data_IF_963866603646
#
_entry.id   IF_963866603646
#
_cell.length_a   1.000
_cell.length_b   1.000
_cell.length_c   1.000
_cell.angle_alpha   90.00
_cell.angle_beta   90.00
_cell.angle_gamma   90.00
#
_symmetry.space_group_name_H-M   'P 1'
#
loop_
_entity.id
_entity.type
_entity.pdbx_description
1 polymer ?
#
# COMPACT_ATOMS: atom_id res chain seq x y z
N UNK A 1 3.50 5.23 -86.16
CA UNK A 1 4.04 5.91 -85.43
C UNK A 1 3.46 5.61 -83.81
N UNK A 2 3.21 4.14 -84.03
CA UNK A 2 2.46 3.15 -82.78
C UNK A 2 3.62 2.08 -81.89
N UNK A 3 5.02 1.72 -82.21
CA UNK A 3 5.43 1.40 -81.55
C UNK A 3 6.22 1.25 -79.96
N UNK A 4 5.88 2.98 -79.99
CA UNK A 4 6.08 3.39 -78.77
C UNK A 4 5.01 3.35 -77.13
N UNK A 5 4.15 3.33 -77.92
CA UNK A 5 2.51 3.36 -76.65
C UNK A 5 2.86 2.44 -75.77
N UNK A 6 2.96 1.05 -76.93
CA UNK A 6 3.03 -0.32 -75.66
C UNK A 6 3.81 -0.69 -75.14
N UNK A 7 5.16 -0.18 -74.90
CA UNK A 7 6.30 -0.54 -74.09
C UNK A 7 5.95 0.70 -72.92
N UNK A 8 5.22 1.80 -72.98
CA UNK A 8 5.41 2.53 -72.32
C UNK A 8 3.50 2.40 -71.63
N UNK A 9 2.79 1.96 -72.14
CA UNK A 9 1.84 0.87 -70.92
C UNK A 9 2.17 -0.22 -70.36
N UNK A 10 3.43 -1.17 -70.94
CA UNK A 10 3.45 -2.26 -70.09
C UNK A 10 4.60 -1.96 -68.89
N UNK A 11 5.27 -0.98 -69.23
CA UNK A 11 6.61 -0.41 -68.12
C UNK A 11 6.03 0.47 -66.99
N UNK A 12 4.63 1.43 -67.95
CA UNK A 12 4.04 1.72 -66.46
C UNK A 12 2.95 0.83 -65.50
N UNK A 13 2.16 0.13 -66.26
CA UNK A 13 1.89 -1.33 -65.51
C UNK A 13 2.36 -1.89 -64.33
N UNK A 14 3.45 -2.39 -65.01
CA UNK A 14 4.76 -3.13 -64.82
C UNK A 14 5.25 -1.93 -63.24
N UNK A 15 5.32 -1.02 -62.98
CA UNK A 15 5.51 0.02 -62.07
C UNK A 15 4.34 0.36 -61.40
N UNK A 16 3.14 0.13 -61.90
CA UNK A 16 1.97 0.76 -61.28
C UNK A 16 1.50 -0.56 -60.39
N UNK A 17 1.71 -1.65 -60.11
CA UNK A 17 1.28 -2.79 -59.29
C UNK A 17 2.24 -3.67 -58.70
N UNK A 18 3.54 -3.02 -57.94
CA UNK A 18 4.03 -2.96 -56.58
C UNK A 18 3.10 -2.77 -55.80
N UNK A 19 2.20 -3.08 -55.92
CA UNK A 19 0.87 -2.83 -54.53
C UNK A 19 1.80 -2.93 -53.38
N UNK A 20 2.64 -1.73 -52.96
CA UNK A 20 2.68 -1.54 -51.50
C UNK A 20 1.64 -1.65 -50.43
N UNK A 21 1.74 -2.79 -50.34
CA UNK A 21 0.46 -3.43 -49.59
C UNK A 21 1.31 -4.57 -48.56
N UNK A 22 1.84 -3.92 -47.33
CA UNK A 22 1.98 -4.87 -45.83
C UNK A 22 3.12 -4.32 -45.32
N UNK A 23 3.27 -3.15 -44.68
CA UNK A 23 3.73 -2.96 -42.93
C UNK A 23 2.74 -3.24 -42.35
N UNK A 24 2.47 -4.72 -41.52
CA UNK A 24 1.63 -4.95 -40.49
C UNK A 24 3.03 -5.92 -39.80
N UNK A 25 2.52 -5.78 -38.58
CA UNK A 25 3.47 -5.49 -37.30
C UNK A 25 3.52 -6.55 -37.27
N UNK A 26 4.85 -7.36 -36.41
CA UNK A 26 4.68 -8.55 -35.30
C UNK A 26 3.61 -8.24 -34.29
N UNK A 27 2.88 -9.01 -33.53
CA UNK A 27 1.78 -8.84 -32.24
C UNK A 27 3.62 -8.73 -31.69
N UNK A 28 3.12 -8.23 -29.87
CA UNK A 28 3.80 -8.19 -29.01
C UNK A 28 5.16 -7.22 -29.59
N UNK A 29 5.60 -6.03 -30.61
CA UNK A 29 6.84 -5.41 -30.82
C UNK A 29 6.41 -3.76 -30.17
N UNK A 30 4.79 -3.43 -29.83
CA UNK A 30 4.39 -2.24 -29.82
C UNK A 30 4.69 -2.38 -28.34
N UNK A 31 4.94 -0.88 -27.88
CA UNK A 31 4.39 -0.90 -26.21
C UNK A 31 3.49 -0.98 -25.76
N UNK A 32 3.35 -1.73 -24.69
CA UNK A 32 2.10 -2.13 -23.82
C UNK A 32 2.52 -3.46 -23.58
N UNK A 33 1.14 -3.93 -23.04
CA UNK A 33 0.92 -5.38 -22.61
C UNK A 33 0.00 -6.21 -23.70
N UNK A 34 -0.45 -5.47 -24.38
CA UNK A 34 -1.33 -5.92 -25.84
C UNK A 34 -0.33 -6.57 -26.99
N UNK A 35 -1.42 -7.16 -27.67
CA UNK A 35 -0.61 -7.80 -29.19
C UNK A 35 -0.11 -6.07 -29.94
N UNK A 36 -0.97 -5.63 -30.49
CA UNK A 36 -1.37 -4.71 -31.21
C UNK A 36 -1.96 -3.36 -31.35
N UNK A 37 -2.40 -3.57 -30.14
CA UNK A 37 -3.10 -1.61 -29.67
C UNK A 37 -2.15 -1.34 -28.42
N UNK A 38 -1.80 0.07 -28.14
CA UNK A 38 -1.22 0.67 -27.85
C UNK A 38 -2.33 0.32 -26.18
N UNK A 39 -1.35 0.98 -25.01
CA UNK A 39 -2.25 0.83 -23.64
C UNK A 39 -2.21 2.13 -22.87
N UNK A 40 -2.62 1.97 -21.79
CA UNK A 40 -2.78 3.06 -20.69
C UNK A 40 -2.60 2.32 -19.45
N UNK A 41 -2.03 3.03 -17.90
CA UNK A 41 -2.10 2.34 -16.86
C UNK A 41 -2.18 3.96 -15.76
N UNK A 42 -3.07 3.16 -15.07
CA UNK A 42 -3.26 4.41 -13.64
C UNK A 42 -2.06 4.32 -12.73
N UNK A 43 -1.16 3.54 -12.68
CA UNK A 43 0.15 3.13 -11.79
C UNK A 43 1.27 3.15 -12.76
N UNK A 44 2.49 3.65 -12.28
CA UNK A 44 3.71 4.15 -12.97
C UNK A 44 3.99 2.03 -13.17
N UNK A 45 4.49 2.17 -14.15
CA UNK A 45 5.10 1.00 -14.61
C UNK A 45 6.54 0.41 -12.90
N UNK A 46 5.98 -0.75 -12.87
CA UNK A 46 6.72 -1.30 -11.44
C UNK A 46 8.22 -1.84 -12.20
N UNK A 47 8.33 -1.47 -13.85
CA UNK A 47 9.38 -2.30 -14.09
C UNK A 47 10.32 -1.45 -15.07
N UNK A 48 12.09 -1.00 -14.81
CA UNK A 48 12.64 -0.14 -15.33
C UNK A 48 12.30 -0.33 -17.14
N UNK A 49 12.51 -1.47 -17.68
CA UNK A 49 12.22 -1.65 -18.90
C UNK A 49 11.51 -2.76 -19.02
N UNK A 50 11.14 -2.80 -20.40
CA UNK A 50 10.80 -4.50 -20.72
C UNK A 50 11.51 -4.39 -22.32
N UNK A 51 11.79 -5.90 -22.55
CA UNK A 51 12.05 -6.05 -23.63
C UNK A 51 11.96 -7.26 -24.27
N UNK A 52 11.90 -7.62 -25.77
CA UNK A 52 11.78 -9.07 -25.92
C UNK A 52 11.48 -9.45 -27.75
N UNK A 53 11.74 -10.54 -27.89
CA UNK A 53 11.39 -10.96 -29.33
C UNK A 53 9.83 -11.42 -29.43
N UNK A 54 9.14 -12.08 -30.45
CA UNK A 54 8.40 -12.11 -31.13
C UNK A 54 8.56 -13.00 -32.75
N UNK A 55 7.89 -14.07 -32.97
CA UNK A 55 7.55 -14.50 -34.12
C UNK A 55 6.15 -14.82 -34.71
N UNK A 56 5.56 -14.16 -35.81
CA UNK A 56 4.39 -14.44 -35.94
C UNK A 56 4.64 -15.75 -37.30
N UNK A 57 3.91 -16.57 -37.42
CA UNK A 57 3.99 -17.92 -37.84
C UNK A 57 2.65 -17.69 -38.89
N UNK A 58 2.98 -17.30 -40.78
CA UNK A 58 1.42 -17.25 -41.47
C UNK A 58 1.40 -18.34 -42.05
N UNK A 59 2.38 -19.10 -42.34
CA UNK A 59 2.43 -20.40 -42.95
C UNK A 59 3.29 -21.44 -42.56
N UNK A 60 2.90 -22.52 -42.43
CA UNK A 60 3.42 -23.83 -42.07
C UNK A 60 3.97 -24.80 -43.23
N UNK A 61 3.48 -24.39 -44.46
CA UNK A 61 3.89 -25.34 -45.89
C UNK A 61 3.41 -24.95 -46.77
N UNK A 62 3.79 -24.00 -47.81
CA UNK A 62 5.51 -23.15 -47.51
C UNK A 62 5.85 -22.55 -46.18
N UNK A 63 6.91 -22.46 -45.47
CA UNK A 63 7.27 -21.80 -44.58
C UNK A 63 7.20 -20.49 -44.56
N UNK A 64 6.55 -19.67 -43.98
CA UNK A 64 6.09 -18.13 -43.80
C UNK A 64 6.48 -17.48 -42.20
N UNK A 65 6.91 -16.63 -41.60
CA UNK A 65 6.98 -15.61 -40.83
C UNK A 65 7.32 -14.17 -40.53
N UNK A 66 7.28 -13.56 -39.61
CA UNK A 66 7.49 -12.45 -39.77
C UNK A 66 8.34 -12.28 -38.14
N UNK A 67 9.16 -11.76 -37.65
CA UNK A 67 9.85 -11.69 -36.93
C UNK A 67 10.27 -10.30 -36.09
N UNK A 68 10.17 -10.10 -34.69
CA UNK A 68 10.24 -8.38 -34.27
C UNK A 68 11.01 -9.15 -33.30
N UNK A 69 11.77 -7.70 -32.46
CA UNK A 69 12.04 -7.53 -31.32
C UNK A 69 11.73 -6.09 -30.72
N UNK A 70 11.45 -5.68 -29.15
CA UNK A 70 11.39 -4.75 -28.63
C UNK A 70 11.98 -4.24 -27.91
N UNK A 71 11.89 -2.81 -27.40
CA UNK A 71 12.30 -2.47 -26.19
C UNK A 71 11.46 -1.35 -25.79
N UNK A 72 11.22 -1.05 -24.50
CA UNK A 72 9.92 -0.08 -24.47
C UNK A 72 10.69 0.33 -22.48
N UNK A 73 10.63 1.88 -22.49
CA UNK A 73 11.10 2.07 -21.24
C UNK A 73 9.92 3.38 -20.98
N UNK A 74 9.32 3.20 -19.44
CA UNK A 74 8.82 4.29 -18.66
C UNK A 74 9.57 5.43 -18.25
N UNK A 75 10.06 6.53 -19.03
CA UNK A 75 11.34 7.02 -17.99
C UNK A 75 10.67 8.30 -17.59
N UNK A 76 9.56 8.72 -17.09
CA UNK A 76 9.21 9.47 -15.90
C UNK A 76 7.91 10.37 -16.01
N UNK A 77 7.34 10.32 -15.12
CA UNK A 77 6.03 11.33 -15.44
C UNK A 77 4.81 10.62 -16.35
N UNK A 78 4.96 9.74 -16.54
CA UNK A 78 3.69 8.36 -17.83
C UNK A 78 4.17 8.72 -18.65
N UNK A 79 5.73 9.50 -18.71
CA UNK A 79 6.02 9.03 -20.95
C UNK A 79 6.62 7.99 -20.44
N UNK A 80 6.11 6.97 -21.58
CA UNK A 80 6.84 6.09 -22.18
C UNK A 80 7.75 6.33 -23.27
N UNK A 81 9.03 5.65 -23.80
CA UNK A 81 9.31 5.76 -24.79
C UNK A 81 9.69 4.05 -25.07
N UNK A 82 9.83 3.67 -26.50
CA UNK A 82 9.93 2.53 -27.12
C UNK A 82 10.33 2.59 -28.36
N UNK A 83 11.10 1.21 -28.62
CA UNK A 83 11.70 0.82 -30.09
C UNK A 83 11.29 -0.71 -30.46
N UNK A 84 11.44 -0.66 -31.74
CA UNK A 84 11.05 -2.05 -32.53
C UNK A 84 11.85 -2.22 -33.98
N UNK A 85 11.73 -3.47 -33.42
CA UNK A 85 12.92 -4.22 -34.90
C UNK A 85 12.42 -5.08 -35.29
N UNK A 86 11.48 -4.83 -36.70
CA UNK A 86 10.60 -5.99 -37.13
C UNK A 86 11.10 -6.25 -38.70
N UNK A 87 11.06 -7.56 -38.92
CA UNK A 87 11.23 -8.39 -40.23
C UNK A 87 9.98 -8.81 -40.94
N UNK A 88 8.79 -8.13 -41.66
CA UNK A 88 7.97 -8.79 -41.95
C UNK A 88 8.10 -10.15 -42.98
N UNK A 89 6.86 -11.07 -43.24
CA UNK A 89 6.75 -12.13 -43.55
C UNK A 89 6.76 -11.91 -45.38
N UNK A 90 7.23 -12.83 -46.20
CA UNK A 90 7.85 -12.53 -47.57
C UNK A 90 5.95 -12.48 -47.94
N UNK A 91 5.58 -11.53 -48.83
CA UNK A 91 4.64 -11.19 -49.44
C UNK A 91 4.25 -11.82 -50.90
N UNK A 92 5.38 -12.85 -51.42
CA UNK A 92 5.63 -13.50 -52.89
C UNK A 92 4.24 -14.31 -53.07
N UNK A 93 4.00 -14.71 -53.63
CA UNK A 93 2.73 -15.57 -53.63
C UNK A 93 3.10 -17.43 -53.40
N UNK A 94 2.01 -17.94 -52.73
CA UNK A 94 2.38 -19.36 -52.13
C UNK A 94 3.05 -20.31 -52.76
N UNK A 95 2.80 -20.44 -54.65
CA UNK A 95 3.28 -20.98 -55.27
C UNK A 95 4.73 -21.07 -55.04
N UNK A 96 5.30 -19.49 -55.22
CA UNK A 96 6.70 -18.96 -55.63
C UNK A 96 7.66 -18.91 -54.36
N UNK A 97 7.03 -19.34 -52.95
CA UNK A 97 7.45 -18.88 -51.85
C UNK A 97 8.77 -19.89 -51.71
N UNK A 98 8.67 -21.18 -52.22
CA UNK A 98 10.57 -22.08 -51.80
C UNK A 98 11.38 -21.52 -52.51
N UNK A 99 11.21 -21.01 -53.61
CA UNK A 99 11.76 -20.41 -54.47
C UNK A 99 12.07 -18.50 -54.63
N UNK A 100 11.62 -18.00 -53.97
CA UNK A 100 11.43 -16.34 -53.22
C UNK A 100 12.91 -16.32 -53.41
N UNK A 101 13.30 -14.90 -53.24
CA UNK A 101 14.88 -14.24 -53.70
C UNK A 101 14.42 -13.21 -52.82
N UNK A 102 12.96 -12.99 -52.36
CA UNK A 102 12.43 -11.87 -51.57
C UNK A 102 13.22 -11.58 -50.26
N UNK A 103 14.20 -10.41 -50.06
CA UNK A 103 15.06 -10.04 -48.80
C UNK A 103 13.95 -9.08 -48.27
N UNK A 104 13.21 -9.48 -47.24
CA UNK A 104 11.91 -8.76 -46.42
C UNK A 104 12.89 -7.18 -45.98
N UNK A 105 12.46 -6.03 -46.33
CA UNK A 105 13.27 -4.93 -45.52
C UNK A 105 13.55 -4.59 -44.13
N UNK A 106 14.17 -4.70 -43.30
CA UNK A 106 14.58 -4.20 -41.49
C UNK A 106 13.79 -3.31 -41.30
N UNK A 107 12.52 -2.99 -40.62
CA UNK A 107 11.77 -1.86 -40.26
C UNK A 107 12.54 -1.73 -38.55
N UNK A 108 12.43 -0.47 -38.54
CA UNK A 108 12.99 0.27 -36.99
C UNK A 108 12.02 1.01 -36.56
N UNK A 109 11.07 0.78 -35.70
CA UNK A 109 10.23 1.96 -35.50
C UNK A 109 10.22 2.25 -34.35
N UNK A 110 10.23 3.72 -34.03
CA UNK A 110 10.44 4.54 -32.63
C UNK A 110 8.96 4.33 -31.98
N UNK A 111 8.64 4.47 -30.74
CA UNK A 111 7.33 4.76 -30.15
C UNK A 111 7.03 5.39 -28.55
N UNK A 112 6.19 6.50 -28.74
CA UNK A 112 6.42 7.51 -27.69
C UNK A 112 4.86 7.89 -27.46
N UNK A 113 4.43 7.79 -25.90
CA UNK A 113 3.57 7.93 -25.53
C UNK A 113 3.58 8.66 -24.10
N UNK A 114 2.70 9.81 -23.69
CA UNK A 114 2.09 10.21 -22.38
C UNK A 114 1.13 9.87 -22.11
N UNK A 115 1.35 10.03 -20.64
CA UNK A 115 -0.06 9.55 -19.89
C UNK A 115 -0.18 11.10 -19.47
N UNK A 116 -1.31 11.71 -20.13
CA UNK A 116 -2.01 12.93 -20.15
C UNK A 116 -3.40 13.01 -18.57
N UNK A 117 -3.80 12.23 -18.43
CA UNK A 117 -5.02 12.20 -17.19
C UNK A 117 -5.12 11.11 -16.83
N UNK A 118 -5.49 11.06 -15.13
CA UNK A 118 -5.85 9.67 -14.67
C UNK A 118 -6.52 10.18 -13.23
N UNK A 119 -7.58 9.90 -13.27
CA UNK A 119 -8.43 9.72 -12.16
C UNK A 119 -9.41 8.40 -11.67
N UNK A 120 -9.19 8.00 -10.75
CA UNK A 120 -9.41 6.68 -10.10
C UNK A 120 -9.25 5.38 -10.67
N UNK A 121 -9.63 4.98 -11.34
CA UNK A 121 -9.35 3.81 -12.56
C UNK A 121 -9.35 3.87 -13.68
N UNK A 122 -9.65 5.36 -14.15
CA UNK A 122 -9.27 5.59 -14.98
C UNK A 122 -8.17 6.45 -15.67
N UNK A 123 -7.51 6.06 -16.42
CA UNK A 123 -6.49 6.70 -17.36
C UNK A 123 -6.51 7.37 -19.24
N UNK A 124 -5.64 8.42 -19.17
CA UNK A 124 -5.77 8.62 -20.87
C UNK A 124 -4.48 8.84 -21.04
N UNK A 125 -4.41 8.10 -22.31
CA UNK A 125 -2.68 8.48 -22.99
C UNK A 125 -3.03 9.08 -24.26
N UNK A 126 -2.09 9.78 -24.73
CA UNK A 126 -1.82 10.39 -25.94
C UNK A 126 -0.35 9.89 -26.30
N UNK A 127 -0.25 9.17 -27.74
CA UNK A 127 1.07 9.08 -28.27
C UNK A 127 1.14 9.02 -29.65
N UNK A 128 2.25 8.69 -29.81
CA UNK A 128 2.73 8.55 -31.90
C UNK A 128 3.77 6.95 -31.31
N UNK A 129 2.95 6.53 -32.65
CA UNK A 129 3.40 5.00 -32.78
C UNK A 129 4.12 4.88 -34.36
N UNK A 130 4.96 3.66 -34.42
CA UNK A 130 5.25 3.56 -35.77
C UNK A 130 5.77 4.51 -36.28
N UNK A 131 6.95 5.58 -35.76
CA UNK A 131 7.87 5.97 -36.59
C UNK A 131 8.75 5.16 -37.41
N UNK A 132 8.52 4.46 -38.58
CA UNK A 132 9.66 3.52 -38.90
C UNK A 132 10.54 4.11 -40.28
N UNK A 133 11.49 3.29 -39.89
CA UNK A 133 12.19 3.97 -41.08
C UNK A 133 12.99 2.22 -41.71
N UNK A 134 12.93 2.17 -43.05
CA UNK A 134 13.02 1.01 -43.75
C UNK A 134 14.51 0.94 -44.06
N UNK A 135 14.50 0.03 -43.70
CA UNK A 135 16.29 -0.53 -44.92
C UNK A 135 16.14 -0.50 -46.34
N UNK A 136 16.47 0.52 -47.19
CA UNK A 136 16.28 0.43 -49.13
C UNK A 136 17.12 -0.40 -49.81
N UNK A 137 17.37 -1.41 -50.24
CA UNK A 137 18.18 -2.16 -51.17
C UNK A 137 18.64 -1.85 -52.52
N UNK A 138 17.91 -0.20 -52.63
CA UNK A 138 18.20 0.30 -54.00
C UNK A 138 18.00 1.66 -54.52
N UNK A 139 18.49 2.61 -53.08
CA UNK A 139 18.53 2.99 -53.25
C UNK A 139 20.12 4.10 -52.44
N UNK A 140 20.80 5.23 -52.97
CA UNK A 140 21.98 5.55 -52.13
C UNK A 140 21.81 6.43 -51.04
N UNK A 141 20.92 6.12 -50.61
CA UNK A 141 20.12 6.21 -49.04
C UNK A 141 19.80 4.99 -48.46
N UNK A 142 20.69 4.69 -46.64
CA UNK A 142 20.49 3.59 -46.66
C UNK A 142 19.10 3.34 -45.29
N UNK A 143 18.15 4.68 -45.06
CA UNK A 143 17.24 3.90 -44.08
C UNK A 143 16.08 5.17 -44.97
N UNK A 144 15.08 4.82 -45.27
CA UNK A 144 13.87 5.66 -46.05
C UNK A 144 12.68 5.96 -44.73
N UNK A 145 12.50 6.93 -44.38
CA UNK A 145 11.41 7.09 -43.60
C UNK A 145 10.11 6.78 -44.74
N UNK A 146 8.59 5.79 -43.42
CA UNK A 146 7.65 5.52 -44.20
C UNK A 146 6.59 6.10 -43.29
N UNK A 147 5.93 7.25 -43.79
CA UNK A 147 5.16 8.01 -43.26
C UNK A 147 3.88 7.73 -43.24
N UNK A 148 3.50 6.60 -43.67
CA UNK A 148 2.07 5.99 -43.78
C UNK A 148 1.80 4.99 -42.63
N UNK A 149 2.63 4.65 -42.11
CA UNK A 149 2.41 3.59 -40.84
C UNK A 149 3.05 4.45 -40.03
N UNK A 150 2.71 5.65 -39.71
CA UNK A 150 3.03 6.68 -38.68
C UNK A 150 1.27 6.84 -38.41
N UNK A 151 1.47 6.84 -36.64
CA UNK A 151 0.33 6.37 -36.10
C UNK A 151 0.00 7.28 -34.85
N UNK A 152 -0.89 8.22 -35.00
CA UNK A 152 -1.25 9.29 -33.49
C UNK A 152 -2.46 8.34 -32.84
N UNK A 153 -2.33 8.39 -32.01
CA UNK A 153 -3.02 7.71 -31.29
C UNK A 153 -3.90 8.19 -29.74
N UNK A 154 -5.31 7.98 -29.27
CA UNK A 154 -5.42 9.16 -27.82
C UNK A 154 -6.21 6.99 -27.58
N UNK A 155 -5.85 6.71 -26.07
CA UNK A 155 -6.26 5.40 -25.73
C UNK A 155 -7.01 5.84 -24.29
N UNK A 156 -8.01 5.57 -24.04
CA UNK A 156 -8.50 5.54 -22.52
C UNK A 156 -8.31 4.07 -21.82
N UNK A 157 -8.18 3.94 -20.90
CA UNK A 157 -8.15 2.88 -19.73
C UNK A 157 -8.89 2.79 -19.05
N UNK A 158 -9.90 1.63 -18.71
CA UNK A 158 -9.96 1.57 -17.29
C UNK A 158 -9.71 0.21 -16.74
N UNK A 159 -9.63 0.23 -15.05
CA UNK A 159 -8.91 -1.04 -14.56
C UNK A 159 -9.40 -1.50 -13.02
N UNK A 160 -10.14 -2.56 -12.99
CA UNK A 160 -10.86 -2.63 -12.06
C UNK A 160 -10.43 -3.89 -11.79
N UNK A 161 -10.10 -4.41 -10.10
CA UNK A 161 -10.13 -5.26 -9.34
C UNK A 161 -11.23 -6.09 -9.32
N UNK A 162 -11.66 -7.37 -9.14
CA UNK A 162 -12.54 -8.58 -9.38
C UNK A 162 -12.20 -9.52 -8.28
N UNK A 163 -12.14 -9.25 -6.93
CA UNK A 163 -11.61 -10.57 -6.37
C UNK A 163 -9.89 -10.61 -6.61
N UNK A 164 -9.78 -11.89 -6.75
CA UNK A 164 -8.51 -12.74 -7.43
C UNK A 164 -8.43 -12.32 -8.68
N UNK A 165 -8.79 -11.86 -9.33
CA UNK A 165 -9.28 -10.94 -11.33
C UNK A 165 -8.61 -9.71 -11.00
N UNK A 166 -7.84 -8.92 -12.33
CA UNK A 166 -7.74 -8.17 -12.45
C UNK A 166 -8.51 -7.74 -13.92
N UNK A 167 -9.07 -6.79 -14.15
CA UNK A 167 -9.50 -6.20 -15.61
C UNK A 167 -9.17 -5.11 -15.94
N UNK A 168 -8.51 -5.00 -16.94
CA UNK A 168 -8.03 -4.09 -17.96
C UNK A 168 -8.28 -4.13 -18.98
N UNK A 169 -9.22 -2.96 -19.31
CA UNK A 169 -10.23 -2.58 -20.34
C UNK A 169 -9.24 -1.46 -20.97
N UNK A 170 -9.53 -1.46 -22.80
CA UNK A 170 -8.43 0.01 -23.36
C UNK A 170 -9.62 0.14 -24.75
N UNK A 171 -9.88 1.33 -24.58
CA UNK A 171 -11.02 1.74 -25.75
C UNK A 171 -10.12 2.72 -26.30
N UNK A 172 -9.52 3.12 -27.47
CA UNK A 172 -8.79 3.95 -28.18
C UNK A 172 -9.18 4.34 -29.63
N UNK A 173 -9.00 5.07 -30.38
CA UNK A 173 -8.80 5.79 -31.65
C UNK A 173 -7.38 5.95 -31.98
N UNK A 174 -7.35 5.71 -33.06
CA UNK A 174 -5.90 6.07 -34.30
C UNK A 174 -5.88 6.56 -35.02
N UNK A 175 -5.13 7.23 -36.00
CA UNK A 175 -4.87 7.16 -37.67
C UNK A 175 -3.52 6.45 -37.83
N UNK A 176 -3.53 6.20 -38.98
CA UNK A 176 -2.27 5.46 -39.67
C UNK A 176 -2.51 3.55 -39.92
N UNK A 177 -1.44 3.68 -39.18
CA UNK A 177 -1.49 1.36 -39.00
C UNK A 177 -2.10 1.20 -37.80
N UNK A 178 -3.02 2.18 -37.21
CA UNK A 178 -3.69 1.82 -36.47
C UNK A 178 -5.51 2.37 -36.50
N UNK A 179 -5.42 2.45 -37.85
CA UNK A 179 -6.66 2.62 -38.66
C UNK A 179 -7.23 1.82 -39.59
N UNK A 180 -8.59 1.78 -39.82
CA UNK A 180 -8.53 0.31 -40.35
C UNK A 180 -8.30 0.00 -41.90
N UNK A 181 -6.91 -0.69 -42.32
CA UNK A 181 -7.16 -0.99 -43.72
C UNK A 181 -7.73 -1.27 -44.48
N UNK A 182 -8.21 -0.53 -45.39
CA UNK A 182 -9.55 -1.12 -45.72
C UNK A 182 -9.39 -2.45 -46.15
N UNK A 183 -9.99 -3.92 -45.99
CA UNK A 183 -9.68 -5.12 -46.84
C UNK A 183 -10.94 -4.82 -47.93
N UNK A 184 -10.05 -5.23 -48.92
CA UNK A 184 -10.27 -5.28 -50.65
C UNK A 184 -12.22 -5.82 -50.34
N UNK A 185 -13.15 -5.14 -49.71
CA UNK A 185 -14.63 -5.37 -49.48
C UNK A 185 -15.34 -4.58 -50.44
N UNK A 186 -14.52 -2.99 -50.55
CA UNK A 186 -15.91 -1.61 -51.12
C UNK A 186 -15.42 -2.22 -52.50
N UNK A 187 -16.74 -2.63 -53.48
CA UNK A 187 -16.58 -2.24 -54.75
C UNK A 187 -16.07 -1.23 -55.17
N UNK A 188 -14.83 -0.92 -55.93
CA UNK A 188 -14.47 0.05 -56.74
C UNK A 188 -15.35 0.76 -57.41
N UNK A 189 -16.01 2.07 -56.82
CA UNK A 189 -16.74 2.83 -57.68
C UNK A 189 -16.19 3.41 -59.14
N UNK A 190 -16.91 3.07 -59.75
CA UNK A 190 -16.42 3.20 -61.43
C UNK A 190 -16.87 4.09 -61.82
N UNK A 191 -16.17 5.24 -62.49
CA UNK A 191 -16.54 6.65 -63.21
C UNK A 191 -18.20 5.90 -64.36
N UNK A 192 -18.41 6.55 -65.03
CA UNK A 192 -19.37 6.40 -65.84
C UNK A 192 -18.54 5.58 -67.32
N UNK A 193 -16.79 5.88 -67.27
CA UNK A 193 -16.30 5.29 -68.03
C UNK A 193 -15.29 4.24 -67.18
N UNK A 194 -15.70 3.70 -66.52
CA UNK A 194 -14.91 2.78 -65.87
C UNK A 194 -13.94 2.32 -65.02
N UNK A 195 -13.21 4.01 -64.61
CA UNK A 195 -11.82 4.37 -64.23
C UNK A 195 -12.31 4.57 -62.66
N UNK A 196 -11.33 3.46 -61.76
CA UNK A 196 -11.11 3.49 -60.11
C UNK A 196 -11.43 5.00 -59.57
N UNK A 197 -12.39 5.14 -58.95
CA UNK A 197 -12.55 6.60 -57.85
C UNK A 197 -11.90 6.16 -56.98
N UNK A 198 -10.78 6.68 -57.04
CA UNK A 198 -10.04 6.10 -55.56
C UNK A 198 -10.35 7.49 -54.66
N UNK A 199 -10.96 7.66 -53.89
CA UNK A 199 -11.05 8.73 -52.62
C UNK A 199 -9.83 9.18 -52.01
N UNK A 200 -8.59 9.74 -52.61
CA UNK A 200 -7.62 9.35 -51.85
C UNK A 200 -7.40 10.21 -51.14
N UNK A 201 -8.12 11.12 -50.30
CA UNK A 201 -7.95 12.20 -49.11
C UNK A 201 -8.49 12.23 -48.15
N UNK A 202 -9.26 10.61 -47.63
CA UNK A 202 -9.54 10.78 -45.98
C UNK A 202 -8.58 10.23 -45.46
N UNK A 203 -8.32 11.22 -44.17
CA UNK A 203 -7.40 10.55 -42.97
C UNK A 203 -8.38 9.37 -42.42
N UNK A 204 -8.33 8.29 -42.81
CA UNK A 204 -8.84 7.40 -41.77
C UNK A 204 -8.42 7.17 -40.21
N UNK A 205 -9.35 7.07 -39.94
CA UNK A 205 -9.24 7.20 -38.05
C UNK A 205 -9.84 5.50 -37.82
N UNK A 206 -8.87 4.74 -37.02
CA UNK A 206 -9.52 3.58 -36.44
C UNK A 206 -10.00 3.60 -34.88
N UNK A 207 -11.02 2.81 -34.75
CA UNK A 207 -11.44 1.92 -33.71
C UNK A 207 -10.77 1.17 -32.76
N UNK A 208 -10.06 0.91 -31.91
CA UNK A 208 -9.73 -0.35 -31.38
C UNK A 208 -9.75 -0.28 -30.13
N UNK A 209 -10.53 -1.61 -29.69
CA UNK A 209 -10.63 -2.08 -28.23
C UNK A 209 -9.87 -3.31 -27.57
N UNK A 210 -9.56 -3.32 -26.26
CA UNK A 210 -9.12 -4.17 -25.98
C UNK A 210 -9.14 -4.99 -24.23
N UNK A 211 -9.04 -5.85 -23.98
CA UNK A 211 -8.98 -6.30 -22.34
C UNK A 211 -7.69 -7.12 -22.27
N UNK A 212 -7.15 -6.63 -21.11
CA UNK A 212 -6.33 -7.63 -20.08
C UNK A 212 -7.09 -8.10 -19.00
N UNK A 213 -7.26 -9.94 -18.72
CA UNK A 213 -7.53 -10.21 -17.40
C UNK A 213 -6.52 -10.76 -16.94
N UNK A 214 -6.02 -10.52 -16.13
CA UNK A 214 -4.93 -11.08 -15.10
C UNK A 214 -6.03 -12.20 -14.10
N UNK A 215 -4.98 -13.47 -14.68
CA UNK A 215 -6.07 -14.20 -13.39
C UNK A 215 -5.03 -15.06 -12.52
N UNK A 216 -5.79 -15.92 -11.13
CA UNK A 216 -4.67 -15.85 -10.12
C UNK A 216 -3.76 -16.86 -10.55
N UNK A 217 -4.48 -17.83 -11.51
CA UNK A 217 -3.00 -18.82 -11.83
C UNK A 217 -1.94 -18.24 -12.23
N UNK A 218 -0.68 -19.01 -11.68
CA UNK A 218 0.69 -18.75 -11.12
C UNK A 218 0.45 -17.39 -10.29
N UNK A 219 -0.01 -17.68 -9.47
CA UNK A 219 -0.13 -16.30 -8.68
C UNK A 219 1.35 -15.67 -7.71
N UNK A 220 2.03 -16.83 -7.14
CA UNK A 220 3.48 -16.79 -7.21
C UNK A 220 4.37 -16.43 -7.71
N UNK A 221 4.23 -16.63 -9.18
CA UNK A 221 4.95 -15.87 -10.17
C UNK A 221 4.65 -14.65 -11.52
N UNK A 222 3.43 -13.76 -10.85
CA UNK A 222 2.98 -13.05 -11.17
C UNK A 222 1.65 -12.88 -12.01
N UNK A 223 1.16 -13.77 -11.98
CA UNK A 223 -0.29 -14.30 -12.81
C UNK A 223 -0.16 -14.23 -14.19
N UNK A 224 -1.12 -14.84 -14.70
CA UNK A 224 -1.35 -15.41 -16.32
C UNK A 224 -2.43 -14.77 -16.24
N UNK A 225 -1.91 -13.87 -17.88
CA UNK A 225 -2.82 -12.68 -18.26
C UNK A 225 -3.45 -13.48 -19.50
N UNK A 226 -5.09 -13.12 -19.82
CA UNK A 226 -5.27 -13.38 -20.97
C UNK A 226 -5.62 -12.02 -21.25
N UNK A 227 -5.57 -11.86 -22.91
CA UNK A 227 -5.25 -10.73 -24.20
C UNK A 227 -6.63 -10.83 -24.74
N UNK A 228 -7.38 -9.91 -24.74
CA UNK A 228 -8.63 -9.95 -25.79
C UNK A 228 -8.35 -8.34 -26.55
N UNK A 229 -8.27 -8.07 -27.97
CA UNK A 229 -8.22 -7.24 -28.60
C UNK A 229 -8.83 -7.01 -30.10
N UNK A 230 -9.39 -6.45 -30.58
CA UNK A 230 -9.76 -5.54 -31.87
C UNK A 230 -9.09 -4.82 -32.29
N UNK A 231 -7.70 -4.14 -32.68
CA UNK A 231 -7.45 -3.62 -33.61
C UNK A 231 -7.73 -2.50 -34.70
N UNK A 232 -8.97 -2.79 -35.24
CA UNK A 232 -9.68 -2.21 -36.05
C UNK A 232 -9.58 -2.87 -37.45
N UNK A 233 -8.65 -3.58 -37.50
CA UNK A 233 -8.60 -4.73 -38.77
C UNK A 233 -9.01 -6.19 -38.44
N UNK A 234 -8.59 -6.67 -37.43
CA UNK A 234 -9.05 -8.14 -37.11
C UNK A 234 -9.31 -8.23 -35.76
N UNK A 235 -9.38 -9.25 -35.20
CA UNK A 235 -9.76 -10.19 -33.73
C UNK A 235 -8.44 -10.55 -33.02
N UNK A 236 -7.64 -9.99 -32.25
CA UNK A 236 -6.94 -10.97 -31.90
C UNK A 236 -6.68 -11.08 -30.22
N UNK A 237 -6.97 -12.49 -29.69
CA UNK A 237 -6.40 -13.46 -28.82
C UNK A 237 -4.95 -14.13 -28.11
N UNK A 238 -4.74 -14.05 -27.15
CA UNK A 238 -3.19 -13.94 -26.81
C UNK A 238 -3.31 -14.53 -25.35
N UNK A 239 -2.68 -15.04 -24.80
CA UNK A 239 -2.75 -15.79 -23.43
C UNK A 239 -0.97 -15.08 -22.83
N UNK A 240 -0.44 -14.72 -21.81
CA UNK A 240 1.23 -14.47 -21.14
C UNK A 240 1.08 -14.95 -20.14
N UNK A 241 1.49 -16.23 -20.19
CA UNK A 241 1.97 -17.35 -19.12
C UNK A 241 3.81 -17.07 -18.76
N UNK A 242 3.25 -16.95 -17.19
CA UNK A 242 4.90 -16.11 -16.26
C UNK A 242 5.51 -17.34 -16.36
N UNK A 243 6.55 -17.61 -16.48
CA UNK A 243 7.94 -18.50 -16.53
C UNK A 243 8.25 -18.08 -15.21
N UNK A 244 8.73 -16.73 -14.69
CA UNK A 244 9.27 -16.31 -13.91
C UNK A 244 8.50 -15.39 -13.48
N UNK A 245 8.97 -14.39 -12.33
CA UNK A 245 8.30 -13.13 -11.75
C UNK A 245 9.02 -11.82 -12.99
N UNK A 246 9.96 -12.13 -14.12
CA UNK A 246 10.39 -11.26 -15.05
C UNK A 246 9.93 -11.68 -16.06
N UNK A 247 10.37 -13.25 -16.60
CA UNK A 247 9.87 -13.81 -17.92
C UNK A 247 8.67 -14.15 -18.13
N UNK A 248 7.93 -13.65 -19.17
CA UNK A 248 6.70 -14.30 -19.72
C UNK A 248 6.72 -14.73 -21.01
N UNK A 249 6.11 -15.90 -21.18
CA UNK A 249 5.86 -16.55 -22.36
C UNK A 249 4.61 -15.87 -23.03
N UNK A 250 4.70 -15.31 -24.31
CA UNK A 250 3.29 -14.83 -24.89
C UNK A 250 2.83 -15.39 -26.24
N UNK A 251 1.79 -16.06 -25.75
CA UNK A 251 1.05 -16.66 -27.10
C UNK A 251 0.09 -16.46 -27.31
N UNK A 252 -0.47 -16.21 -28.54
CA UNK A 252 -1.42 -16.03 -29.19
C UNK A 252 -1.78 -16.60 -31.26
N UNK A 253 -2.98 -15.55 -31.31
CA UNK A 253 -3.62 -15.60 -32.50
C UNK A 253 -4.12 -14.17 -33.06
N UNK A 254 -3.50 -13.89 -34.54
CA UNK A 254 -4.07 -12.56 -34.98
C UNK A 254 -5.08 -13.10 -36.04
N UNK A 255 -5.82 -12.00 -36.14
CA UNK A 255 -6.79 -11.70 -37.43
C UNK A 255 -7.66 -13.26 -37.10
N UNK A 256 -8.54 -13.62 -35.83
CA UNK A 256 -8.84 -15.26 -35.94
C UNK A 256 -9.84 -15.29 -36.75
N UNK A 257 -10.89 -13.83 -37.19
CA UNK A 257 -11.88 -14.07 -38.13
C UNK A 257 -11.47 -14.15 -39.69
N UNK A 258 -10.33 -14.59 -39.84
CA UNK A 258 -9.57 -14.63 -41.13
C UNK A 258 -8.79 -16.05 -41.10
N UNK A 259 -8.88 -16.45 -39.83
CA UNK A 259 -8.60 -18.21 -39.67
C UNK A 259 -8.95 -18.82 -41.44
N UNK A 260 -10.00 -19.01 -41.67
CA UNK A 260 -10.38 -19.57 -42.97
C UNK A 260 -9.62 -19.49 -44.31
N UNK A 261 -9.02 -18.10 -44.38
CA UNK A 261 -7.81 -17.55 -45.26
C UNK A 261 -6.33 -18.22 -44.96
N UNK A 262 -6.13 -19.30 -44.04
CA UNK A 262 -4.88 -19.52 -43.14
C UNK A 262 -4.04 -20.00 -44.55
N UNK A 263 -4.32 -20.65 -45.23
CA UNK A 263 -3.71 -20.89 -46.81
C UNK A 263 -3.58 -20.01 -47.99
N UNK A 264 -4.03 -18.68 -47.82
CA UNK A 264 -3.54 -17.63 -48.86
C UNK A 264 -2.46 -16.73 -48.89
N UNK A 265 -2.04 -16.77 -49.80
CA UNK A 265 -0.71 -15.85 -49.77
C UNK A 265 -0.98 -14.72 -48.77
N UNK A 266 0.55 -14.37 -47.78
CA UNK A 266 0.63 -13.65 -46.88
C UNK A 266 0.28 -11.78 -47.44
N UNK A 267 -0.71 -11.11 -46.47
CA UNK A 267 -0.79 -9.82 -46.92
C UNK A 267 -0.96 -9.22 -45.32
N UNK A 268 -1.32 -7.75 -45.16
CA UNK A 268 -1.37 -7.58 -43.99
C UNK A 268 -2.30 -7.67 -42.75
N UNK A 269 -3.56 -8.27 -43.54
CA UNK A 269 -4.16 -8.31 -41.73
C UNK A 269 -4.22 -10.11 -42.40
N UNK A 270 -3.14 -10.72 -42.80
CA UNK A 270 -3.13 -12.21 -42.85
C UNK A 270 -3.52 -12.81 -41.23
N UNK A 271 -4.34 -13.71 -41.06
CA UNK A 271 -4.09 -14.88 -39.58
C UNK A 271 -2.94 -15.33 -39.07
N UNK A 272 -2.53 -15.00 -38.04
CA UNK A 272 -1.11 -15.65 -37.58
C UNK A 272 -1.07 -16.01 -36.28
N UNK A 273 -0.45 -17.01 -36.37
CA UNK A 273 -0.12 -17.80 -34.62
C UNK A 273 1.11 -16.69 -34.36
N UNK A 274 1.02 -16.71 -33.09
CA UNK A 274 2.34 -15.58 -32.38
C UNK A 274 2.91 -16.52 -31.35
N UNK A 275 4.28 -16.61 -31.13
CA UNK A 275 5.25 -16.90 -30.27
C UNK A 275 6.24 -15.90 -30.10
N UNK A 276 6.19 -15.48 -28.32
CA UNK A 276 6.82 -14.58 -27.99
C UNK A 276 7.53 -15.10 -26.40
N UNK A 277 8.67 -14.58 -26.38
CA UNK A 277 9.48 -14.07 -25.09
C UNK A 277 9.39 -12.74 -24.40
N UNK A 278 8.94 -12.54 -24.04
CA UNK A 278 9.41 -11.17 -22.56
C UNK A 278 9.83 -10.95 -21.65
N UNK A 279 11.09 -10.05 -21.25
CA UNK A 279 11.72 -9.60 -20.39
C UNK A 279 11.26 -8.43 -19.38
N UNK A 280 10.79 -8.51 -18.22
CA UNK A 280 10.20 -7.26 -17.49
C UNK A 280 11.68 -6.92 -16.75
N UNK A 281 12.45 -5.97 -16.33
CA UNK A 281 13.18 -5.95 -15.42
C UNK A 281 12.93 -5.05 -13.96
N UNK A 282 12.78 -5.12 -13.24
CA UNK A 282 11.84 -4.34 -11.77
C UNK A 282 12.75 -2.92 -11.87
N UNK A 283 12.26 -2.25 -11.36
CA UNK A 283 12.75 -0.59 -10.69
C UNK A 283 13.01 -1.30 -9.42
N UNK A 284 14.01 -0.97 -8.86
CA UNK A 284 14.31 -0.63 -7.74
C UNK A 284 13.62 0.11 -6.74
N UNK A 285 12.98 -0.65 -5.36
CA UNK A 285 12.49 0.12 -4.84
C UNK A 285 13.30 1.41 -4.39
N UNK A 286 13.54 2.88 -4.60
CA UNK A 286 14.20 3.67 -4.19
C UNK A 286 13.59 3.55 -2.43
N UNK A 287 14.32 2.86 -1.91
CA UNK A 287 14.19 3.00 -0.07
C UNK A 287 15.16 4.09 0.00
N UNK A 288 14.30 5.37 0.15
CA UNK A 288 14.90 6.60 1.17
C UNK A 288 14.70 6.37 2.50
N UNK A 289 15.71 5.42 2.94
CA UNK A 289 16.25 5.51 4.02
C UNK A 289 15.98 6.41 5.08
N UNK A 290 15.20 6.77 5.31
CA UNK A 290 14.50 8.11 6.21
C UNK A 290 15.11 7.56 7.49
N UNK A 291 16.81 8.26 8.21
CA UNK A 291 17.22 7.97 8.84
C UNK A 291 16.64 8.58 10.15
N UNK A 292 16.15 7.88 10.68
CA UNK A 292 15.47 8.05 12.03
C UNK A 292 16.59 8.55 12.99
N UNK A 293 16.39 8.78 14.01
CA UNK A 293 17.35 9.55 15.09
C UNK A 293 18.02 8.16 15.57
N UNK A 294 19.53 8.06 15.19
CA UNK A 294 20.26 7.67 15.45
C UNK A 294 20.41 6.72 16.58
N UNK A 295 20.37 5.31 16.76
CA UNK A 295 20.54 4.19 17.58
C UNK A 295 21.86 5.52 17.96
N UNK A 296 22.20 5.22 19.90
CA UNK A 296 23.23 5.51 19.99
C UNK A 296 24.44 4.51 19.86
N UNK A 297 25.32 5.02 18.88
CA UNK A 297 26.79 4.27 18.80
C UNK A 297 27.19 3.21 19.83
N UNK A 298 27.80 2.01 19.73
CA UNK A 298 28.34 1.10 20.84
C UNK A 298 29.71 1.87 20.56
N UNK A 299 30.15 2.20 22.18
CA UNK A 299 31.25 2.85 22.40
C UNK A 299 32.57 1.47 22.69
N UNK A 300 31.68 0.38 22.54
CA UNK A 300 32.98 -0.61 23.04
C UNK A 300 32.58 -1.51 22.01
N UNK A 301 33.57 -1.46 21.53
CA UNK A 301 34.18 -2.22 20.09
C UNK A 301 35.28 -1.94 19.57
N UNK A 302 36.27 -2.09 18.85
CA UNK A 302 37.71 -2.41 18.85
C UNK A 302 37.59 -1.47 17.49
N UNK A 303 38.06 0.14 17.70
CA UNK A 303 38.36 1.18 16.52
C UNK A 303 38.54 -0.12 15.06
N UNK A 304 37.79 -0.02 14.20
CA UNK A 304 37.85 -0.76 12.84
C UNK A 304 36.70 0.37 12.21
N UNK A 305 37.78 1.24 11.56
CA UNK A 305 37.25 2.28 10.42
C UNK A 305 36.92 1.29 9.27
N UNK A 306 35.66 0.45 9.00
CA UNK A 306 35.05 0.10 7.67
C UNK A 306 33.92 0.66 7.84
N UNK A 307 33.93 1.90 6.88
CA UNK A 307 32.96 2.34 6.20
C UNK A 307 32.33 0.82 5.63
N UNK A 308 31.81 0.03 5.33
CA UNK A 308 30.86 -0.81 4.51
C UNK A 308 30.20 -0.28 3.36
N UNK A 309 31.27 0.89 2.44
CA UNK A 309 29.74 1.00 1.35
C UNK A 309 29.78 -0.64 0.51
N UNK A 310 28.39 -0.87 1.10
CA UNK A 310 27.35 -1.85 0.65
C UNK A 310 27.07 -1.86 -0.78
N UNK A 311 27.78 -1.01 -1.91
CA UNK A 311 27.52 -1.45 -3.15
C UNK A 311 27.64 -2.89 -3.49
N UNK A 312 27.38 -4.18 -3.22
CA UNK A 312 27.48 -5.14 -4.16
C UNK A 312 27.25 -4.92 -5.35
N UNK A 313 27.75 -5.61 -5.92
CA UNK A 313 27.44 -5.54 -7.45
C UNK A 313 26.51 -6.24 -7.87
N UNK A 314 25.57 -5.84 -8.51
CA UNK A 314 24.39 -6.52 -8.83
C UNK A 314 24.24 -6.89 -10.62
N UNK A 315 24.94 -8.57 -10.31
CA UNK A 315 24.57 -9.37 -11.00
C UNK A 315 24.07 -10.38 -10.24
N UNK A 316 22.96 -10.08 -9.66
CA UNK A 316 22.19 -11.18 -9.13
C UNK A 316 20.62 -11.44 -9.48
N UNK A 317 19.92 -12.90 -9.96
CA UNK A 317 18.80 -13.29 -10.15
C UNK A 317 17.70 -12.42 -9.08
N UNK A 318 16.59 -11.94 -9.94
CA UNK A 318 15.96 -11.20 -9.39
C UNK A 318 14.68 -11.66 -8.20
N UNK A 319 14.49 -13.49 -8.00
CA UNK A 319 14.65 -13.76 -7.62
C UNK A 319 15.11 -14.11 -5.94
N UNK A 320 16.80 -14.11 -5.83
CA UNK A 320 17.37 -13.75 -4.80
C UNK A 320 17.24 -12.19 -4.12
N UNK A 321 16.91 -11.52 -5.10
CA UNK A 321 16.85 -9.95 -4.86
C UNK A 321 15.37 -9.97 -3.75
N UNK A 322 14.65 -10.46 -4.30
CA UNK A 322 13.51 -10.33 -3.45
C UNK A 322 13.32 -10.84 -2.14
N UNK A 323 14.00 -12.13 -2.13
CA UNK A 323 14.08 -13.14 -1.09
C UNK A 323 15.15 -11.69 0.16
N UNK A 324 16.13 -11.44 -0.41
CA UNK A 324 16.90 -10.70 0.47
C UNK A 324 15.74 -10.16 1.15
N UNK A 325 14.91 -8.85 0.00
CA UNK A 325 14.09 -7.71 0.73
C UNK A 325 12.72 -8.43 1.34
N UNK A 326 12.82 -9.54 1.51
CA UNK A 326 11.63 -10.42 2.26
C UNK A 326 12.42 -10.90 3.48
N UNK A 327 13.54 -11.40 3.44
CA UNK A 327 14.47 -11.42 4.77
C UNK A 327 14.88 -10.32 5.46
N UNK A 328 15.04 -8.97 4.84
CA UNK A 328 15.42 -7.81 5.63
C UNK A 328 14.27 -7.34 6.31
N UNK A 329 12.85 -7.06 5.26
CA UNK A 329 11.80 -6.80 6.04
C UNK A 329 11.48 -7.76 7.42
N UNK A 330 11.41 -8.90 6.99
CA UNK A 330 10.80 -9.68 8.26
C UNK A 330 11.79 -9.20 9.86
N UNK A 331 13.45 -9.38 9.09
CA UNK A 331 13.95 -8.79 10.22
C UNK A 331 13.84 -7.36 10.84
N UNK A 332 13.53 -6.28 10.10
CA UNK A 332 12.85 -4.87 10.80
C UNK A 332 11.67 -5.62 11.42
N UNK A 333 10.57 -6.41 10.96
CA UNK A 333 9.47 -6.54 11.95
C UNK A 333 9.88 -7.02 12.81
N UNK A 334 10.87 -7.84 13.54
CA UNK A 334 11.61 -8.55 14.86
C UNK A 334 12.08 -7.69 15.10
N UNK A 335 12.79 -6.79 14.75
CA UNK A 335 13.53 -5.68 15.94
C UNK A 335 11.95 -4.35 16.35
N UNK A 336 11.44 -4.35 15.72
CA UNK A 336 10.43 -3.97 16.18
C UNK A 336 9.22 -4.18 17.30
N UNK A 337 9.16 -5.64 16.64
CA UNK A 337 8.06 -6.74 17.67
C UNK A 337 9.10 -6.70 19.04
N UNK A 338 10.44 -6.85 19.19
CA UNK A 338 11.66 -6.77 20.35
C UNK A 338 11.49 -5.62 21.11
N UNK A 339 11.24 -4.36 20.16
CA UNK A 339 11.14 -3.12 20.88
C UNK A 339 9.97 -2.94 21.68
N UNK A 340 8.53 -3.27 21.12
CA UNK A 340 6.75 -3.56 21.57
C UNK A 340 7.71 -4.29 23.26
N UNK A 341 8.00 -5.24 22.86
CA UNK A 341 8.07 -6.40 23.89
C UNK A 341 9.24 -5.63 24.87
N UNK A 342 10.03 -5.18 25.03
CA UNK A 342 10.67 -4.00 25.51
C UNK A 342 9.81 -3.03 26.43
N UNK A 343 8.99 -2.53 25.70
CA UNK A 343 8.20 -1.17 26.57
C UNK A 343 7.02 -2.09 27.05
N UNK A 344 6.28 -2.93 26.61
CA UNK A 344 5.51 -4.02 27.53
C UNK A 344 6.30 -4.40 28.65
N UNK A 345 7.46 -4.95 28.80
CA UNK A 345 7.60 -5.58 29.72
C UNK A 345 8.22 -4.14 31.13
N UNK A 346 8.77 -3.50 30.37
CA UNK A 346 8.82 -2.14 31.70
C UNK A 346 7.46 -1.50 32.15
N UNK A 347 6.65 -1.60 31.15
CA UNK A 347 5.02 -1.20 31.85
C UNK A 347 4.65 -2.48 32.83
N UNK A 348 4.69 -3.45 32.34
CA UNK A 348 4.20 -4.53 33.61
C UNK A 348 5.46 -4.72 34.80
N UNK A 349 6.54 -4.12 34.57
CA UNK A 349 7.37 -4.04 35.89
C UNK A 349 6.87 -2.68 36.60
N UNK A 350 6.45 -1.25 36.15
CA UNK A 350 5.90 -0.81 36.87
C UNK A 350 4.14 -0.87 37.59
N UNK A 351 3.69 -1.68 36.52
CA UNK A 351 2.36 -1.97 37.22
C UNK A 351 2.15 -2.94 38.69
N UNK A 352 3.33 -3.86 38.56
CA UNK A 352 3.29 -4.78 39.77
C UNK A 352 4.19 -4.53 40.71
N UNK A 353 5.26 -3.19 40.59
CA UNK A 353 5.79 -2.27 41.49
C UNK A 353 4.28 -1.85 42.34
N UNK A 354 3.45 -1.24 41.24
CA UNK A 354 2.19 -0.29 41.81
C UNK A 354 2.01 -1.25 42.78
N UNK A 355 0.99 -2.53 42.24
CA UNK A 355 0.90 -3.59 43.24
C UNK A 355 1.06 -3.90 44.45
N UNK A 356 2.63 -4.29 44.50
CA UNK A 356 3.25 -4.27 45.57
C UNK A 356 3.09 -3.29 46.81
N UNK A 357 3.17 -1.90 45.91
CA UNK A 357 2.94 -0.85 46.86
C UNK A 357 1.66 -0.79 47.50
N UNK A 358 0.67 -1.04 46.62
CA UNK A 358 -1.27 -0.95 47.32
C UNK A 358 -1.20 -2.27 48.71
N UNK A 359 -0.42 -3.26 48.09
CA UNK A 359 -0.76 -4.47 48.94
C UNK A 359 -0.02 -3.81 50.14
N UNK A 360 0.90 -3.36 50.24
CA UNK A 360 1.84 -3.00 51.69
C UNK A 360 1.50 -1.91 52.18
N UNK A 361 0.54 -0.60 51.23
CA UNK A 361 -0.11 0.47 52.35
C UNK A 361 -1.53 -0.49 52.63
N UNK A 362 -1.96 -1.21 52.38
CA UNK A 362 -3.52 -2.09 52.65
C UNK A 362 -2.60 -2.66 54.21
N UNK A 363 -2.03 -3.44 54.11
CA UNK A 363 -1.41 -3.85 55.04
C UNK A 363 -1.01 -3.04 56.28
N UNK A 364 -0.34 -2.11 55.83
CA UNK A 364 -0.38 -0.89 57.00
C UNK A 364 -1.30 -0.47 57.80
N UNK A 365 -2.40 -0.39 56.81
CA UNK A 365 -3.94 0.38 57.40
C UNK A 365 -4.55 -0.40 57.93
N UNK A 366 -4.26 -1.78 57.46
CA UNK A 366 -4.64 -3.12 58.61
C UNK A 366 -3.76 -3.43 59.94
N UNK A 367 -3.10 -2.62 59.99
CA UNK A 367 -2.29 -2.74 61.11
C UNK A 367 -2.34 -1.71 61.95
N UNK A 368 -2.43 -0.32 61.70
CA UNK A 368 -3.26 0.91 62.07
C UNK A 368 -4.22 0.92 62.95
N UNK A 369 -5.15 0.01 61.97
CA UNK A 369 -6.64 0.23 62.45
C UNK A 369 -6.86 -0.69 63.57
N UNK A 370 -6.02 -2.19 63.65
CA UNK A 370 -5.79 -3.33 64.80
C UNK A 370 -5.54 -2.60 66.30
N UNK A 371 -4.56 -1.53 66.02
CA UNK A 371 -3.71 -1.02 66.87
C UNK A 371 -4.69 -0.34 67.58
N UNK A 372 -4.74 0.80 66.60
CA UNK A 372 -5.90 1.29 66.90
C UNK A 372 -6.85 1.13 68.03
N UNK A 373 -7.99 -0.26 67.03
CA UNK A 373 -8.43 -0.96 68.38
C UNK A 373 -8.23 -1.62 69.53
N UNK A 374 -7.08 -1.78 69.47
CA UNK A 374 -6.73 -2.63 70.94
C UNK A 374 -6.29 -1.30 71.54
N UNK A 375 -6.11 -0.22 71.43
CA UNK A 375 -5.53 0.62 72.59
C UNK A 375 -7.03 1.16 73.14
N UNK A 376 -8.12 1.34 71.91
CA UNK A 376 -9.55 1.84 72.40
C UNK A 376 -9.96 1.08 73.11
N UNK A 377 -9.72 -0.33 72.68
CA UNK A 377 -10.24 -1.18 73.75
C UNK A 377 -9.57 -1.64 75.37
N UNK A 378 -8.53 -0.90 75.37
CA UNK A 378 -7.80 -0.98 76.70
C UNK A 378 -7.98 0.55 77.63
N UNK A 379 -7.95 1.53 76.79
CA UNK A 379 -8.79 3.15 76.93
C UNK A 379 -9.75 2.79 77.83
N UNK A 380 -10.87 1.88 76.93
CA UNK A 380 -12.16 1.67 77.77
C UNK A 380 -11.74 0.60 78.68
N UNK A 381 -10.90 0.17 79.07
CA UNK A 381 -10.89 -0.80 80.72
C UNK A 381 -10.46 -0.22 81.48
N UNK A 382 -9.37 1.00 81.04
CA UNK A 382 -8.88 1.74 82.28
C UNK A 382 -9.56 2.81 82.51
N UNK A 383 -11.42 3.14 81.88
CA UNK A 383 -11.99 4.45 81.68
C UNK A 383 -13.06 3.41 82.68
N UNK A 384 -13.60 1.87 82.69
CA UNK A 384 -14.28 0.68 83.66
C UNK A 384 -13.58 0.92 84.96
N UNK A 385 -12.10 0.82 85.38
CA UNK A 385 -11.78 0.73 86.21
C UNK A 385 -11.53 1.98 87.34
N UNK A 386 -11.15 2.94 86.83
CA UNK A 386 -11.56 4.44 86.87
C UNK A 386 -12.92 4.55 87.31
N UNK A 387 -14.15 4.55 86.99
CA UNK A 387 -15.24 4.45 87.59
C UNK A 387 -15.82 3.80 88.61
N UNK A 388 -14.91 2.42 88.78
CA UNK A 388 -14.97 1.50 90.30
C UNK A 388 -14.37 2.52 91.26
N UNK A 389 -13.46 3.18 91.18
CA UNK A 389 -12.61 3.41 92.03
C UNK A 389 -13.17 4.60 92.33
N UNK A 390 -14.05 5.57 91.14
CA UNK A 390 -14.85 6.64 91.72
C UNK A 390 -15.99 6.76 92.45
N UNK A 391 -16.84 5.35 92.09
CA UNK A 391 -17.80 4.88 93.15
C UNK A 391 -17.00 4.70 94.39
N UNK A 392 -15.88 3.90 94.92
CA UNK A 392 -15.58 3.78 95.76
C UNK A 392 -15.02 4.74 96.98
N UNK A 393 -14.64 5.68 96.46
CA UNK A 393 -14.51 7.11 97.04
C UNK A 393 -13.00 7.55 96.71
N UNK A 394 -11.79 6.48 96.25
CA UNK A 394 -10.58 6.67 95.87
C UNK A 394 -10.42 7.70 94.73
N UNK A 395 -10.49 9.00 94.64
CA UNK A 395 -10.46 9.76 93.76
C UNK A 395 -9.33 10.32 92.59
N UNK A 396 -7.81 10.00 93.08
CA UNK A 396 -6.76 10.01 93.29
C UNK A 396 -6.11 8.32 92.54
N UNK A 397 -6.67 7.40 92.57
CA UNK A 397 -6.56 6.23 91.55
C UNK A 397 -7.26 6.05 90.63
N UNK A 398 -8.87 6.80 90.72
CA UNK A 398 -9.86 6.74 89.96
C UNK A 398 -8.91 7.94 88.57
N UNK A 399 -8.17 9.33 88.76
CA UNK A 399 -7.54 10.10 87.94
C UNK A 399 -6.59 9.49 87.39
N UNK A 400 -5.69 8.53 87.88
CA UNK A 400 -4.61 7.61 87.42
C UNK A 400 -4.83 7.28 86.59
N UNK A 401 -5.87 5.97 86.58
CA UNK A 401 -6.84 5.02 85.40
C UNK A 401 -7.16 6.32 84.47
N UNK A 402 -8.05 7.00 84.45
CA UNK A 402 -8.26 8.02 83.27
C UNK A 402 -6.98 8.89 82.57
N UNK A 403 -6.34 8.88 83.15
CA UNK A 403 -4.97 9.49 82.51
C UNK A 403 -4.62 8.64 81.32
N UNK A 404 -3.83 7.18 82.04
CA UNK A 404 -4.19 6.23 81.42
C UNK A 404 -4.77 5.98 80.18
N UNK A 405 -6.09 6.17 80.14
CA UNK A 405 -7.14 5.93 79.31
C UNK A 405 -6.53 6.86 78.58
N UNK A 406 -6.48 8.64 78.46
CA UNK A 406 -5.80 9.05 77.44
C UNK A 406 -4.76 9.28 77.05
N UNK A 407 -3.90 9.00 77.45
CA UNK A 407 -2.48 8.44 76.66
C UNK A 407 -2.75 7.23 76.13
N UNK A 408 -3.79 6.42 76.35
CA UNK A 408 -3.85 5.19 74.92
C UNK A 408 -4.70 5.83 73.57
N UNK A 409 -5.74 6.82 74.25
CA UNK A 409 -6.63 7.80 73.34
C UNK A 409 -6.73 8.76 73.94
N UNK A 410 -5.86 9.40 73.14
CA UNK A 410 -6.04 11.16 73.43
C UNK A 410 -7.63 11.69 73.07
N UNK A 411 -8.39 11.16 72.36
CA UNK A 411 -9.40 11.79 71.54
C UNK A 411 -11.03 11.20 72.18
N UNK A 412 -11.01 10.86 73.62
CA UNK A 412 -11.74 10.47 74.17
C UNK A 412 -12.50 11.05 75.13
N UNK A 413 -14.00 11.56 74.55
CA UNK A 413 -14.53 12.19 74.64
C UNK A 413 -14.86 11.75 76.67
N UNK A 414 -15.55 10.43 76.62
CA UNK A 414 -15.96 9.86 77.74
C UNK A 414 -14.66 10.28 79.29
N UNK A 415 -13.42 9.99 78.74
CA UNK A 415 -12.56 10.06 79.67
C UNK A 415 -12.21 11.27 79.69
N UNK A 416 -12.23 12.61 79.20
CA UNK A 416 -12.61 13.88 79.38
C UNK A 416 -13.40 14.16 80.37
N UNK A 417 -14.70 13.67 80.43
CA UNK A 417 -16.05 13.95 81.36
C UNK A 417 -15.97 12.98 82.13
N UNK A 418 -15.09 12.05 82.78
CA UNK A 418 -14.70 11.12 83.76
C UNK A 418 -13.87 12.16 84.50
N UNK A 419 -13.18 12.77 84.12
CA UNK A 419 -11.61 13.31 84.77
C UNK A 419 -12.63 15.11 85.27
N UNK A 420 -13.56 15.20 84.58
CA UNK A 420 -14.14 16.66 84.80
C UNK A 420 -15.06 16.02 86.18
N UNK A 421 -15.66 15.18 86.02
CA UNK A 421 -16.27 14.87 87.45
C UNK A 421 -15.08 14.45 88.60
N UNK A 422 -13.99 13.53 88.08
CA UNK A 422 -13.39 13.70 89.56
C UNK A 422 -12.72 14.55 90.04
N UNK A 423 -12.39 15.83 89.10
CA UNK A 423 -11.90 16.82 89.99
C UNK A 423 -12.90 17.64 90.52
N UNK A 424 -13.70 17.56 89.97
CA UNK A 424 -15.21 18.36 91.02
C UNK A 424 -16.03 17.59 92.12
N UNK A 425 -15.55 16.44 92.64
CA UNK A 425 -15.11 15.50 93.95
C UNK A 425 -13.93 15.76 94.22
N UNK A 426 -13.11 16.44 93.63
CA UNK A 426 -11.93 16.57 94.46
C UNK A 426 -12.00 18.28 95.10
N UNK A 427 -13.12 18.81 94.34
CA UNK A 427 -13.21 20.42 94.42
C UNK A 427 -12.81 21.48 94.45
N UNK A 428 -11.93 20.88 93.05
CA UNK A 428 -11.25 21.64 91.94
C UNK A 428 -12.44 21.59 90.77
N UNK A 429 -13.27 22.91 90.90
CA UNK A 429 -14.29 23.03 89.59
C UNK A 429 -13.94 23.65 88.82
N UNK A 430 -12.65 24.58 88.80
CA UNK A 430 -11.90 24.63 87.74
C UNK A 430 -11.45 24.26 86.40
N UNK A 431 -10.56 22.78 87.38
CA UNK A 431 -10.28 22.05 86.49
C UNK A 431 -11.15 21.19 86.17
N UNK A 432 -12.42 20.63 86.54
CA UNK A 432 -13.54 20.20 86.38
C UNK A 432 -14.18 20.54 85.14
N UNK A 433 -14.49 21.77 84.97
CA UNK A 433 -15.38 23.04 84.02
C UNK A 433 -14.53 22.73 82.68
N UNK A 434 -12.63 22.69 82.65
CA UNK A 434 -11.87 22.61 81.40
C UNK A 434 -12.29 20.95 81.13
N UNK A 435 -12.00 20.43 81.81
CA UNK A 435 -12.04 18.37 81.23
C UNK A 435 -13.36 18.40 80.36
N UNK A 436 -14.62 18.99 81.20
CA UNK A 436 -16.05 19.18 80.45
C UNK A 436 -15.86 19.75 79.10
N UNK A 437 -15.27 20.68 79.18
CA UNK A 437 -15.67 21.36 77.99
C UNK A 437 -14.58 20.71 76.94
N UNK A 438 -13.61 19.99 77.49
CA UNK A 438 -12.90 19.38 76.18
C UNK A 438 -14.07 18.44 76.21
N UNK A 439 -14.39 17.76 76.45
CA UNK A 439 -14.83 16.69 76.38
C UNK A 439 -16.24 16.82 75.01
N UNK A 440 -16.95 17.79 75.55
CA UNK A 440 -18.11 18.29 74.30
C UNK A 440 -17.23 19.06 73.27
N UNK A 441 -16.28 19.27 73.59
CA UNK A 441 -15.22 19.86 71.91
C UNK A 441 -14.83 18.29 71.07
N UNK A 442 -15.06 17.28 71.97
CA UNK A 442 -14.28 15.96 71.14
C UNK A 442 -15.77 15.39 70.64
N UNK A 443 -17.02 15.23 71.32
CA UNK A 443 -18.14 14.80 71.11
C UNK A 443 -19.28 16.28 71.82
N UNK A 444 -19.52 16.70 70.93
CA UNK A 444 -20.52 17.83 71.09
C UNK A 444 -22.23 17.72 71.73
N UNK A 445 -22.45 16.35 71.06
CA UNK A 445 -23.74 15.77 71.59
C UNK A 445 -23.38 14.91 73.01
N UNK A 446 -22.94 15.33 73.89
CA UNK A 446 -22.17 14.63 75.12
C UNK A 446 -23.15 15.27 76.04
N UNK A 447 -24.64 14.92 76.14
CA UNK A 447 -25.81 15.97 76.63
C UNK A 447 -25.94 15.80 78.63
N UNK A 448 -25.19 14.87 79.09
CA UNK A 448 -25.07 14.96 80.72
C UNK A 448 -24.13 16.11 80.77
N UNK A 449 -22.58 16.04 79.78
CA UNK A 449 -21.84 17.16 80.36
C UNK A 449 -22.01 18.85 80.15
N UNK A 450 -23.07 18.86 79.35
CA UNK A 450 -24.10 19.66 78.62
C UNK A 450 -24.85 20.03 79.56
N UNK A 451 -25.51 19.23 80.60
CA UNK A 451 -26.17 19.41 81.26
C UNK A 451 -25.81 20.01 82.84
N UNK A 452 -24.71 18.98 83.15
CA UNK A 452 -23.74 19.25 84.21
C UNK A 452 -23.51 20.88 84.21
N UNK A 453 -22.74 21.16 83.05
CA UNK A 453 -22.09 22.64 82.83
C UNK A 453 -23.65 23.88 82.76
N UNK A 454 -24.39 23.68 82.40
CA UNK A 454 -25.41 24.43 82.56
C UNK A 454 -26.01 24.75 83.64
N UNK A 455 -25.94 23.22 84.69
CA UNK A 455 -26.42 23.44 86.26
C UNK A 455 -25.57 24.20 86.86
N UNK A 456 -24.10 23.95 86.60
CA UNK A 456 -22.79 24.72 87.41
C UNK A 456 -22.95 26.22 87.05
N UNK A 457 -23.50 26.96 85.99
CA UNK A 457 -23.49 28.26 85.74
C UNK A 457 -24.92 28.90 86.02
N UNK A 458 -25.95 28.38 86.26
CA UNK A 458 -26.79 28.32 86.81
C UNK A 458 -26.74 28.56 88.43
N UNK A 459 -26.09 27.77 88.97
CA UNK A 459 -25.40 27.67 90.67
C UNK A 459 -24.78 29.36 90.56
N UNK A 460 -23.61 28.95 89.51
CA UNK A 460 -22.86 30.41 89.61
C UNK A 460 -23.48 31.56 89.68
N UNK A 461 -24.89 31.50 88.86
CA UNK A 461 -25.54 32.89 88.84
C UNK A 461 -26.04 33.59 90.39
N UNK A 462 -27.07 32.15 90.97
CA UNK A 462 -27.47 32.30 92.04
C UNK A 462 -26.58 32.77 93.21
N UNK A 463 -25.32 32.34 93.59
CA UNK A 463 -24.43 32.39 94.50
C UNK A 463 -24.14 33.95 94.26
N UNK A 464 -23.81 34.29 93.27
CA UNK A 464 -23.69 36.07 92.72
C UNK A 464 -24.78 37.11 92.97
N UNK A 465 -25.95 36.38 92.68
CA UNK A 465 -27.38 37.20 93.32
C UNK A 465 -27.29 37.41 94.61
N UNK A 466 -27.07 36.17 95.41
CA UNK A 466 -27.40 36.25 97.11
C UNK A 466 -26.29 37.16 97.50
N UNK A 467 -25.12 37.64 96.72
CA UNK A 467 -24.34 38.68 97.56
C UNK A 467 -24.12 39.56 96.72
N UNK A 468 -25.38 40.76 96.21
CA UNK A 468 -26.19 41.48 95.55
C UNK A 468 -26.46 42.11 96.17
N UNK A 469 -27.50 41.81 96.96
CA UNK A 469 -28.74 41.74 97.86
C UNK A 469 -28.16 42.47 99.04
#
# INVERSE_FOLDING_TARGET
MDFNRRYIAIISALVLSCLLIGGTRVAYTRPGLMMRIPTSSNKKTPYLFRTGVSVEYHNLNPFNTAKGAFFEMEVGKGFSAGFSAVIPGDTTRLSNLEESQYDAPAEFGFHFQQRVYKFNDISVSVGLQDVVFQSEQTSEEMLSLNTSLLSAFVVLSSQKDLGDYKFDTYFGFGTGGLAPVAADTLPALLDANGAVITDSTESNAGVFVGFLMKTPYFARRGGMDIVGEFDGTGVNVGLRIPLTSDYRLNLGFTHMEKLPEWGNRYWSGHPGFTLGLDMAVPRDPRQRVQSGPSSPTNIYGPSGNQRIDDSIPIHRDSTVAMANVAVSTLRDSMALMNNEMRNLLVRLNAMEQNSKFLSDSLTSLKLETNVSEKNMNEAMRFLSRSLRFFYAGDYREALKEVDLALELNPDLALAYARRGSIYYKLGDVQRATINWNLALRLDPEYTDVRNILKALNENKLKSTSIMEE
#
